data_IF_949601323510
#
_entry.id   IF_949601323510
#
_cell.length_a   1.000
_cell.length_b   1.000
_cell.length_c   1.000
_cell.angle_alpha   90.00
_cell.angle_beta   90.00
_cell.angle_gamma   90.00
#
_symmetry.space_group_name_H-M   'P 1'
#
loop_
_entity.id
_entity.type
_entity.pdbx_description
1 polymer ?
#
# COMPACT_ATOMS: atom_id res chain seq x y z
N UNK A 1 23.84 -30.66 -26.09
CA UNK A 1 23.96 -29.33 -26.07
C UNK A 1 22.32 -29.10 -25.53
N UNK A 2 22.09 -28.09 -24.70
CA UNK A 2 20.94 -27.66 -24.68
C UNK A 2 19.87 -28.29 -23.81
N UNK A 3 20.30 -28.48 -22.37
CA UNK A 3 19.41 -28.26 -21.32
C UNK A 3 19.67 -27.02 -20.11
N UNK A 4 19.37 -26.07 -20.31
CA UNK A 4 19.02 -24.58 -18.90
C UNK A 4 18.74 -23.31 -19.28
N UNK A 5 18.03 -23.70 -20.16
CA UNK A 5 17.29 -22.07 -20.52
C UNK A 5 15.82 -21.85 -20.52
N UNK A 6 15.03 -22.78 -19.15
CA UNK A 6 13.32 -22.65 -19.07
C UNK A 6 13.27 -22.52 -17.51
N UNK A 7 14.18 -22.37 -16.62
CA UNK A 7 13.98 -21.97 -15.40
C UNK A 7 14.04 -20.38 -14.38
N UNK A 8 14.49 -19.49 -16.15
CA UNK A 8 15.47 -18.29 -15.08
C UNK A 8 14.23 -17.67 -14.82
N UNK A 9 13.15 -17.52 -16.47
CA UNK A 9 11.91 -16.27 -16.25
C UNK A 9 10.88 -16.46 -15.69
N UNK A 10 10.55 -17.29 -14.51
CA UNK A 10 9.56 -17.54 -14.27
C UNK A 10 9.84 -16.42 -12.44
N UNK A 11 11.32 -16.69 -12.30
CA UNK A 11 11.82 -16.32 -11.12
C UNK A 11 11.57 -14.43 -10.81
N UNK A 12 12.27 -14.28 -12.03
CA UNK A 12 11.97 -12.96 -12.10
C UNK A 12 10.71 -12.17 -11.59
N UNK A 13 9.54 -12.43 -12.65
CA UNK A 13 8.37 -11.90 -12.69
C UNK A 13 7.76 -11.69 -11.08
N UNK A 14 7.84 -13.48 -10.23
CA UNK A 14 7.78 -13.11 -8.83
C UNK A 14 8.23 -12.36 -7.90
N UNK A 15 8.89 -12.32 -8.00
CA UNK A 15 9.89 -11.03 -6.97
C UNK A 15 9.83 -9.87 -7.47
N UNK A 16 9.19 -9.66 -8.69
CA UNK A 16 8.54 -7.97 -8.55
C UNK A 16 7.48 -7.67 -8.16
N UNK A 17 6.15 -8.96 -8.04
CA UNK A 17 5.24 -8.64 -7.58
C UNK A 17 5.34 -8.67 -6.10
N UNK A 18 6.08 -9.85 -5.36
CA UNK A 18 6.12 -9.71 -4.08
C UNK A 18 7.08 -9.06 -3.48
N UNK A 19 7.65 -8.43 -4.38
CA UNK A 19 8.60 -7.69 -3.27
C UNK A 19 7.73 -5.95 -3.36
N UNK A 20 6.97 -5.56 -4.49
CA UNK A 20 6.39 -4.44 -4.31
C UNK A 20 4.95 -4.90 -3.13
N UNK A 21 4.47 -5.39 -3.10
CA UNK A 21 3.54 -6.10 -1.83
C UNK A 21 4.29 -6.05 -0.54
N UNK A 22 5.37 -6.31 -0.10
CA UNK A 22 5.77 -6.38 0.84
C UNK A 22 6.36 -4.95 1.01
N UNK A 23 6.25 -4.02 0.08
CA UNK A 23 7.03 -2.92 0.13
C UNK A 23 6.28 -1.85 0.61
N UNK A 24 4.74 -2.07 0.06
CA UNK A 24 3.61 -1.58 -0.06
C UNK A 24 3.23 -1.84 1.83
N UNK A 25 2.99 -3.08 2.17
CA UNK A 25 2.57 -3.66 3.59
C UNK A 25 3.95 -2.85 4.20
N UNK A 26 4.99 -2.91 4.45
CA UNK A 26 6.01 -2.25 5.01
C UNK A 26 5.58 -0.48 5.50
N UNK A 27 5.47 -0.29 4.43
CA UNK A 27 5.32 1.44 4.58
C UNK A 27 3.78 1.48 5.13
N UNK A 28 2.86 0.30 4.93
CA UNK A 28 1.59 0.57 5.49
C UNK A 28 1.61 0.42 7.31
N UNK A 29 2.66 -0.16 7.70
CA UNK A 29 3.10 -0.59 9.17
C UNK A 29 3.68 0.92 9.63
N UNK A 30 4.34 1.58 9.06
CA UNK A 30 4.47 3.56 9.74
C UNK A 30 3.32 4.00 10.08
N UNK A 31 2.67 4.15 9.46
CA UNK A 31 0.78 4.87 9.44
C UNK A 31 0.05 4.46 10.19
N UNK A 32 0.98 3.07 11.35
CA UNK A 32 -0.31 2.86 12.50
C UNK A 32 -0.58 3.78 13.57
N UNK A 33 0.75 4.38 13.92
CA UNK A 33 0.64 5.74 14.70
C UNK A 33 -0.27 6.91 14.36
N UNK A 34 -0.27 6.89 13.12
CA UNK A 34 -1.24 8.33 12.70
C UNK A 34 -2.69 7.67 12.98
N UNK A 35 -2.96 6.08 12.11
CA UNK A 35 -4.28 5.88 12.70
C UNK A 35 -4.62 5.87 13.76
N UNK A 36 -3.83 5.42 15.18
CA UNK A 36 -4.29 5.63 16.46
C UNK A 36 -4.61 6.90 16.49
N UNK A 37 -3.93 8.10 16.31
CA UNK A 37 -4.25 9.29 15.96
C UNK A 37 -5.72 10.04 15.61
N UNK A 38 -5.82 9.24 14.56
CA UNK A 38 -7.15 9.61 13.92
C UNK A 38 -8.16 9.16 15.03
N UNK A 39 -8.01 7.54 15.30
CA UNK A 39 -9.07 6.71 16.30
C UNK A 39 -9.42 7.67 17.30
N UNK A 40 -8.33 8.26 18.42
CA UNK A 40 -8.92 8.66 19.13
C UNK A 40 -9.34 10.22 19.26
N UNK A 41 -8.79 11.10 18.21
CA UNK A 41 -9.24 12.34 17.83
C UNK A 41 -10.50 12.30 17.24
N UNK A 42 -10.71 11.78 16.21
CA UNK A 42 -11.71 11.68 15.60
C UNK A 42 -13.07 10.51 15.93
N UNK A 43 -12.74 9.84 16.95
CA UNK A 43 -13.94 9.25 17.48
C UNK A 43 -13.63 7.91 16.14
N UNK A 44 -13.13 7.53 15.73
CA UNK A 44 -13.05 6.59 14.52
C UNK A 44 -12.74 5.54 15.38
N UNK A 45 -13.80 4.47 15.87
CA UNK A 45 -13.84 3.31 16.14
C UNK A 45 -13.46 2.01 15.47
N UNK A 46 -13.85 2.28 14.49
CA UNK A 46 -13.21 1.14 13.49
C UNK A 46 -11.29 1.38 13.02
N UNK A 47 -10.83 0.01 13.14
CA UNK A 47 -9.04 -0.03 12.96
C UNK A 47 -9.19 0.12 11.15
N UNK A 48 -9.47 -0.65 10.84
CA UNK A 48 -9.56 -0.56 8.86
C UNK A 48 -9.93 1.36 8.50
N UNK A 49 -11.17 1.70 8.44
CA UNK A 49 -11.31 2.80 8.30
C UNK A 49 -10.19 3.71 9.09
N UNK A 50 -9.65 3.37 10.14
CA UNK A 50 -8.70 4.72 10.71
C UNK A 50 -7.11 4.47 9.91
N UNK A 51 -7.15 3.31 9.64
CA UNK A 51 -5.97 3.35 8.55
C UNK A 51 -6.04 3.38 7.10
N UNK A 52 -7.45 3.35 6.59
CA UNK A 52 -7.27 3.87 5.48
C UNK A 52 -7.42 5.52 5.19
N UNK A 53 -7.40 5.73 6.36
CA UNK A 53 -8.00 7.46 6.14
C UNK A 53 -6.32 7.91 6.99
N UNK A 54 -5.69 7.24 7.41
CA UNK A 54 -4.20 7.36 7.51
C UNK A 54 -3.32 6.86 6.09
N UNK A 55 -3.07 5.79 5.44
CA UNK A 55 -2.48 5.74 4.74
C UNK A 55 -2.87 6.48 3.18
N UNK A 56 -4.40 6.88 2.85
CA UNK A 56 -4.53 7.83 2.08
C UNK A 56 -3.84 8.91 2.35
N UNK A 57 -3.96 9.91 3.45
CA UNK A 57 -3.39 10.63 3.79
C UNK A 57 -1.86 10.62 3.72
N UNK A 58 -1.19 9.98 3.85
CA UNK A 58 0.44 9.88 3.24
C UNK A 58 0.43 10.16 1.97
N UNK A 59 -0.68 9.75 1.11
CA UNK A 59 -0.30 9.32 -0.38
C UNK A 59 -0.98 10.46 -1.01
N UNK A 60 -1.97 11.56 -0.76
CA UNK A 60 -2.75 12.60 -0.71
C UNK A 60 -2.52 13.56 -1.88
N UNK A 61 -0.89 14.09 -1.97
CA UNK A 61 -0.60 14.68 -3.07
C UNK A 61 -0.05 14.04 -4.40
N UNK A 62 -0.12 12.77 -4.45
CA UNK A 62 0.13 11.65 -5.75
C UNK A 62 -1.24 11.32 -5.88
N UNK A 63 -1.97 11.14 -4.73
CA UNK A 63 -3.78 10.83 -5.03
C UNK A 63 -4.21 11.79 -5.86
N UNK A 64 -3.93 13.47 -5.28
CA UNK A 64 -4.55 14.25 -6.02
C UNK A 64 -4.03 14.72 -7.34
N UNK A 65 -2.94 14.70 -7.56
CA UNK A 65 -1.80 14.64 -8.76
C UNK A 65 -2.76 13.79 -9.82
N UNK A 66 -3.09 12.47 -9.52
CA UNK A 66 -3.36 11.30 -10.76
C UNK A 66 -5.02 11.87 -11.15
N UNK A 67 -5.59 12.14 -9.83
CA UNK A 67 -6.83 12.24 -9.55
C UNK A 67 -7.62 13.10 -10.69
N UNK A 68 -5.99 14.85 -10.58
CA UNK A 68 -7.16 16.01 -11.31
C UNK A 68 -6.29 15.53 -12.71
N UNK A 69 -5.22 15.08 -13.02
CA UNK A 69 -3.92 15.25 -14.47
C UNK A 69 -4.64 13.85 -15.09
N UNK A 70 -4.51 12.85 -14.28
CA UNK A 70 -5.02 10.91 -15.33
C UNK A 70 -5.93 11.03 -15.73
N UNK A 71 -7.05 11.60 -14.56
CA UNK A 71 -8.77 11.70 -14.58
C UNK A 71 -8.77 10.57 -14.70
N UNK A 72 -8.06 8.97 -13.93
CA UNK A 72 -8.37 7.77 -12.97
C UNK A 72 -9.30 7.77 -11.92
N UNK A 73 -10.41 6.89 -12.28
CA UNK A 73 -12.08 7.20 -11.43
C UNK A 73 -11.23 5.93 -9.96
N UNK A 74 -9.83 5.30 -9.96
CA UNK A 74 -9.55 5.02 -8.33
C UNK A 74 -7.59 5.25 -8.26
N UNK A 75 -7.47 6.26 -8.37
CA UNK A 75 -6.14 6.81 -8.28
C UNK A 75 -5.00 5.82 -7.45
N UNK A 76 -4.27 5.64 -7.84
CA UNK A 76 -3.42 4.64 -6.56
C UNK A 76 -2.00 5.59 -6.91
N UNK A 77 -0.89 5.71 -5.70
CA UNK A 77 0.52 5.79 -5.81
C UNK A 77 0.99 4.79 -6.61
N UNK A 78 2.05 5.28 -6.96
CA UNK A 78 3.25 4.90 -8.35
C UNK A 78 4.10 4.02 -7.30
N UNK A 79 3.78 2.17 -8.17
CA UNK A 79 4.35 1.46 -6.91
C UNK A 79 4.13 1.04 -6.07
N UNK A 80 2.82 1.44 -5.16
CA UNK A 80 1.90 1.08 -4.24
C UNK A 80 0.94 0.55 -4.23
N UNK A 81 0.94 -0.95 -3.60
CA UNK A 81 -0.56 -0.94 -3.07
C UNK A 81 -1.15 -0.73 -1.95
N UNK A 82 -2.43 0.04 -2.68
CA UNK A 82 -3.02 0.48 -1.29
C UNK A 82 -3.60 -0.51 0.05
N UNK A 83 -4.03 -1.26 -1.05
CA UNK A 83 -4.90 -2.40 -0.18
C UNK A 83 -3.66 -3.87 0.74
N UNK A 84 -2.45 -3.32 0.41
CA UNK A 84 -1.18 -3.79 1.26
C UNK A 84 -0.52 -3.25 2.18
N UNK A 85 -1.03 -1.87 1.63
CA UNK A 85 -0.07 -0.80 2.71
C UNK A 85 -1.46 -0.41 3.46
N UNK A 86 -2.97 -0.52 3.89
CA UNK A 86 -3.88 -0.92 4.79
C UNK A 86 -3.93 -1.93 5.41
N UNK A 87 -3.46 -2.71 4.85
CA UNK A 87 -3.42 -4.14 5.41
C UNK A 87 -2.21 -4.17 6.65
N UNK A 88 -1.06 -3.63 6.15
CA UNK A 88 0.17 -3.58 6.81
C UNK A 88 0.00 -2.53 7.92
N UNK A 89 -0.98 -1.31 8.37
CA UNK A 89 -1.55 -0.66 9.51
C UNK A 89 -2.06 -1.14 10.14
N UNK A 90 -2.83 -2.09 9.36
CA UNK A 90 -4.16 -2.57 10.52
C UNK A 90 -3.49 -3.80 11.02
N UNK A 91 -2.23 -4.76 10.61
CA UNK A 91 -1.54 -5.60 11.54
C UNK A 91 -0.97 -4.70 12.36
N UNK A 92 0.07 -3.74 12.50
CA UNK A 92 0.81 -2.71 13.59
C UNK A 92 -0.26 -2.33 13.86
N UNK A 93 -1.26 -1.50 13.82
CA UNK A 93 -2.33 -1.77 14.47
C UNK A 93 -2.42 -1.83 16.02
N UNK A 94 -2.68 -3.39 15.91
CA UNK A 94 -2.72 -4.38 16.97
C UNK A 94 -2.04 -4.36 18.05
#
# INVERSE_FOLDING_TARGET
MYFCCAAAVLLASAACSIGRDQYSYDLGKTESAHARWIAENHGVSDVKDACTRAVKSAFANELAYKEVVSGEDNPEPDGIDLDDAIAGCVDAYK
#
